data_IF_632357091302
#
_entry.id   IF_632357091302
#
_cell.length_a   1.000
_cell.length_b   1.000
_cell.length_c   1.000
_cell.angle_alpha   90.00
_cell.angle_beta   90.00
_cell.angle_gamma   90.00
#
_symmetry.space_group_name_H-M   'P 1'
#
loop_
_entity.id
_entity.type
_entity.pdbx_description
1 polymer ?
#
# COMPACT_ATOMS: atom_id res chain seq x y z
N UNK A 1 35.15 18.44 22.66
CA UNK A 1 35.22 17.10 22.36
C UNK A 1 33.91 16.51 22.77
N UNK A 2 33.21 16.83 21.36
CA UNK A 2 31.77 15.96 21.87
C UNK A 2 31.77 14.21 21.13
N UNK A 3 31.69 12.94 21.65
CA UNK A 3 32.08 12.10 21.25
C UNK A 3 30.63 11.48 20.39
N UNK A 4 31.16 11.08 19.50
CA UNK A 4 30.07 10.32 18.06
C UNK A 4 29.19 9.29 18.65
N UNK A 5 28.26 8.79 18.71
CA UNK A 5 27.41 7.58 19.55
C UNK A 5 28.17 6.73 18.39
N UNK A 6 28.78 5.49 19.18
CA UNK A 6 29.47 4.44 18.13
C UNK A 6 28.05 3.58 17.80
N UNK A 7 27.89 3.53 16.20
CA UNK A 7 27.02 2.39 15.57
C UNK A 7 27.42 1.12 16.63
N UNK A 8 26.55 0.92 17.69
CA UNK A 8 26.18 -0.31 18.49
C UNK A 8 25.32 -1.08 17.29
N UNK A 9 25.95 -2.56 17.03
CA UNK A 9 25.86 -3.33 16.20
C UNK A 9 24.97 -4.54 16.67
N UNK A 10 23.75 -4.14 16.50
CA UNK A 10 22.34 -4.91 16.49
C UNK A 10 22.95 -5.99 17.56
N UNK A 11 22.48 -7.66 18.14
CA UNK A 11 23.36 -8.46 18.09
C UNK A 11 21.98 -9.23 17.64
N UNK A 12 22.67 -10.14 16.57
CA UNK A 12 21.97 -11.01 16.06
C UNK A 12 21.63 -12.32 16.79
N UNK A 13 20.36 -12.62 17.66
CA UNK A 13 19.81 -13.06 18.64
C UNK A 13 19.15 -14.31 17.74
N UNK A 14 19.57 -15.67 18.45
CA UNK A 14 18.78 -16.64 17.26
C UNK A 14 18.77 -16.61 16.38
N UNK A 15 18.38 -18.26 15.56
CA UNK A 15 18.21 -18.28 14.11
C UNK A 15 17.12 -17.58 13.92
N UNK A 16 17.71 -17.08 12.86
CA UNK A 16 16.11 -16.76 11.92
C UNK A 16 15.24 -17.47 10.98
N UNK A 17 14.59 -18.05 11.31
CA UNK A 17 13.07 -18.86 10.74
C UNK A 17 13.74 -19.66 9.77
N UNK A 18 14.06 -20.77 9.06
CA UNK A 18 14.28 -21.06 7.71
C UNK A 18 12.94 -21.01 7.11
N UNK A 19 13.25 -20.08 6.15
CA UNK A 19 12.29 -19.66 5.01
C UNK A 19 12.65 -20.17 4.09
N UNK A 20 13.81 -20.85 3.54
CA UNK A 20 13.89 -21.38 2.21
C UNK A 20 12.84 -22.43 1.32
N UNK A 21 12.63 -22.18 -0.27
CA UNK A 21 11.60 -22.57 -0.70
C UNK A 21 10.37 -22.04 -0.39
N UNK A 22 10.35 -20.59 0.22
CA UNK A 22 9.01 -19.80 0.30
C UNK A 22 8.95 -18.96 -1.12
N UNK A 23 7.24 -19.80 -1.86
CA UNK A 23 7.29 -18.76 -3.04
C UNK A 23 7.83 -17.25 -3.04
N UNK A 24 8.47 -16.81 -4.14
CA UNK A 24 9.23 -15.47 -4.38
C UNK A 24 9.72 -14.89 -2.79
N UNK A 25 10.63 -15.38 -2.27
CA UNK A 25 10.89 -14.96 -0.69
C UNK A 25 12.47 -15.49 -1.11
N UNK A 26 13.36 -14.08 -0.96
CA UNK A 26 14.46 -14.48 -0.70
C UNK A 26 14.86 -14.82 0.45
N UNK A 27 15.44 -15.89 1.31
CA UNK A 27 15.34 -16.34 2.42
C UNK A 27 16.85 -15.51 2.89
N UNK A 28 17.40 -15.01 2.05
CA UNK A 28 18.59 -14.24 3.21
C UNK A 28 18.30 -12.64 3.32
N UNK A 29 16.81 -11.80 3.19
CA UNK A 29 16.14 -10.78 3.89
C UNK A 29 15.46 -11.33 5.16
N UNK A 30 15.51 -12.35 5.51
CA UNK A 30 15.03 -12.61 7.17
C UNK A 30 16.21 -12.68 8.15
N UNK A 31 15.71 -11.21 9.41
CA UNK A 31 16.81 -11.88 9.93
C UNK A 31 15.91 -11.56 11.27
N UNK A 32 16.70 -11.62 12.80
CA UNK A 32 16.10 -11.74 14.07
C UNK A 32 17.29 -10.11 14.36
N UNK A 33 16.33 -9.55 15.23
CA UNK A 33 17.10 -8.55 16.33
C UNK A 33 16.31 -8.04 17.31
N UNK A 34 16.96 -7.83 18.37
CA UNK A 34 16.28 -7.88 20.06
C UNK A 34 16.74 -5.89 19.95
N UNK A 35 15.37 -5.57 20.47
CA UNK A 35 15.21 -4.51 20.40
C UNK A 35 14.13 -4.30 21.72
N UNK A 36 14.28 -3.28 22.56
CA UNK A 36 13.60 -3.25 23.77
C UNK A 36 12.11 -2.49 23.29
N UNK A 37 10.73 -2.86 24.15
CA UNK A 37 9.48 -2.44 23.54
C UNK A 37 9.82 -1.21 24.42
N UNK A 38 8.40 -0.42 24.10
CA UNK A 38 8.23 0.69 24.76
C UNK A 38 7.78 0.95 26.51
N UNK A 39 8.06 -0.17 26.94
CA UNK A 39 8.33 -0.60 28.47
C UNK A 39 9.96 -1.21 28.89
N UNK A 40 10.57 -0.59 28.11
CA UNK A 40 12.35 -1.30 28.01
C UNK A 40 12.53 -2.62 27.66
N UNK A 41 11.76 -3.57 28.10
CA UNK A 41 11.69 -5.13 27.96
C UNK A 41 12.40 -5.61 26.68
N UNK A 42 13.67 -6.13 26.51
CA UNK A 42 14.00 -6.80 24.91
C UNK A 42 13.27 -7.58 24.66
N UNK A 43 12.99 -7.41 23.26
CA UNK A 43 12.13 -8.34 22.18
C UNK A 43 12.60 -8.66 21.29
N UNK A 44 12.42 -9.82 20.96
CA UNK A 44 12.64 -10.19 19.60
C UNK A 44 11.94 -10.20 18.69
N UNK A 45 12.62 -9.53 17.08
CA UNK A 45 11.97 -8.96 16.09
C UNK A 45 12.36 -10.19 14.87
N UNK A 46 11.39 -10.69 14.48
CA UNK A 46 11.17 -10.93 12.80
C UNK A 46 11.08 -9.94 11.84
N UNK A 47 12.02 -9.95 11.05
CA UNK A 47 11.80 -8.48 9.97
C UNK A 47 12.56 -9.14 8.53
N UNK A 48 11.84 -8.61 7.07
CA UNK A 48 12.44 -9.05 5.71
C UNK A 48 13.33 -7.79 5.96
N UNK A 49 14.44 -7.52 5.46
CA UNK A 49 15.27 -6.36 4.82
C UNK A 49 16.09 -6.56 3.52
N UNK A 50 16.11 -6.02 2.51
CA UNK A 50 16.57 -6.32 1.80
C UNK A 50 17.95 -5.80 1.59
N UNK A 51 18.47 -5.08 2.66
CA UNK A 51 19.93 -4.94 3.03
C UNK A 51 20.77 -3.53 2.13
N UNK A 52 20.11 -3.49 1.43
CA UNK A 52 20.20 -2.25 0.60
C UNK A 52 20.87 -0.96 1.13
N UNK A 53 21.47 -0.46 0.72
CA UNK A 53 22.03 1.06 0.91
C UNK A 53 21.13 2.18 0.98
N UNK A 54 20.19 2.83 2.02
CA UNK A 54 19.37 3.72 2.01
C UNK A 54 19.59 4.91 1.29
N UNK A 55 20.36 4.83 -0.37
CA UNK A 55 20.82 6.10 -0.75
C UNK A 55 19.46 7.62 -0.68
N UNK A 56 18.15 6.72 -1.07
CA UNK A 56 17.16 7.81 -1.23
C UNK A 56 16.44 7.53 -0.13
N UNK A 57 16.65 6.75 0.92
CA UNK A 57 16.12 6.42 2.31
C UNK A 57 15.10 5.15 2.27
N UNK A 58 14.68 5.10 3.21
CA UNK A 58 13.95 3.71 3.68
C UNK A 58 12.08 3.57 3.87
N UNK A 59 11.96 2.37 2.66
CA UNK A 59 10.20 2.29 2.66
C UNK A 59 9.87 0.94 3.94
N UNK A 60 9.26 1.54 5.07
CA UNK A 60 8.91 0.64 5.82
C UNK A 60 7.73 -0.04 5.80
N UNK A 61 7.58 -1.23 5.72
CA UNK A 61 6.73 -1.81 4.95
C UNK A 61 5.40 -2.32 6.76
N UNK A 62 4.68 -2.34 6.61
CA UNK A 62 3.40 -2.77 8.08
C UNK A 62 2.50 -3.02 7.46
N UNK A 63 2.52 -4.62 7.47
CA UNK A 63 1.52 -5.81 7.66
C UNK A 63 0.81 -5.90 8.71
N UNK A 64 -0.82 -6.29 8.13
CA UNK A 64 -2.13 -6.44 8.85
C UNK A 64 -2.11 -7.69 9.57
N UNK A 65 -3.57 -7.97 9.57
CA UNK A 65 -4.20 -9.06 10.87
C UNK A 65 -4.88 -10.17 9.73
N UNK A 66 -4.30 -11.06 9.56
CA UNK A 66 -3.46 -11.71 10.07
C UNK A 66 -2.19 -12.29 9.34
N UNK A 67 -1.70 -11.64 8.30
CA UNK A 67 -0.69 -11.47 7.55
C UNK A 67 0.71 -11.35 8.87
N UNK A 68 1.87 -11.30 7.57
CA UNK A 68 3.37 -11.14 8.11
C UNK A 68 3.83 -10.23 7.19
N UNK A 69 5.26 -9.78 7.39
CA UNK A 69 6.15 -9.53 6.68
C UNK A 69 6.42 -10.37 5.17
N UNK A 70 6.18 -11.50 4.64
CA UNK A 70 6.03 -12.23 3.61
C UNK A 70 5.01 -11.39 2.08
N UNK A 71 3.98 -10.66 3.02
CA UNK A 71 3.47 -10.29 2.38
C UNK A 71 3.79 -9.02 1.19
N UNK A 72 5.35 -8.63 1.92
CA UNK A 72 5.82 -7.34 1.25
C UNK A 72 7.11 -7.91 0.29
N UNK A 73 7.25 -9.68 0.32
CA UNK A 73 8.44 -10.09 -0.40
C UNK A 73 8.66 -9.51 -1.73
N UNK A 74 7.17 -9.35 -2.96
CA UNK A 74 7.33 -8.71 -3.97
C UNK A 74 7.36 -6.86 -3.70
N UNK A 75 7.64 -6.49 -3.33
CA UNK A 75 8.18 -4.98 -2.88
C UNK A 75 9.80 -5.16 -2.47
N UNK A 76 10.30 -5.86 -2.10
CA UNK A 76 11.54 -6.54 -1.31
C UNK A 76 12.22 -6.64 -2.74
N UNK A 77 11.77 -7.42 -3.78
CA UNK A 77 12.35 -7.75 -4.88
C UNK A 77 12.41 -7.09 -6.02
N UNK A 78 11.20 -6.09 -5.83
CA UNK A 78 11.41 -4.89 -6.93
C UNK A 78 11.55 -3.21 -6.34
N UNK A 79 11.91 -3.00 -5.37
CA UNK A 79 12.69 -2.42 -4.84
C UNK A 79 13.73 -1.28 -5.89
N UNK A 80 13.87 0.04 -6.02
CA UNK A 80 14.68 0.77 -7.33
C UNK A 80 16.02 0.59 -6.56
N UNK A 81 17.30 0.97 -6.92
CA UNK A 81 18.21 0.83 -7.14
C UNK A 81 18.47 2.13 -5.76
N UNK A 82 18.94 2.39 -4.26
CA UNK A 82 19.35 2.90 -3.62
C UNK A 82 18.11 2.94 -2.94
N UNK A 83 16.78 2.45 -2.40
CA UNK A 83 16.00 2.14 -1.76
C UNK A 83 16.14 1.39 -0.22
N UNK A 84 16.12 0.97 0.42
CA UNK A 84 16.07 -0.02 1.28
C UNK A 84 14.92 -0.53 2.23
N UNK A 85 14.55 -1.80 1.94
CA UNK A 85 12.89 -1.83 2.03
C UNK A 85 13.12 -2.83 3.56
N UNK A 86 12.22 -2.24 4.73
CA UNK A 86 12.04 -2.99 5.92
C UNK A 86 10.85 -3.23 5.65
N UNK A 87 10.91 -4.69 6.48
CA UNK A 87 9.49 -5.33 6.87
C UNK A 87 8.89 -6.52 8.14
N UNK A 88 8.68 -5.56 9.40
CA UNK A 88 9.37 -6.32 10.09
C UNK A 88 7.54 -6.58 10.50
N UNK A 89 7.85 -7.67 10.83
CA UNK A 89 6.40 -8.93 11.92
C UNK A 89 6.15 -8.43 12.99
N UNK A 90 4.91 -7.42 13.11
CA UNK A 90 4.66 -7.50 14.53
C UNK A 90 4.42 -7.91 15.73
N UNK A 91 5.19 -7.68 16.59
CA UNK A 91 5.08 -8.35 18.21
C UNK A 91 3.86 -8.61 18.58
N UNK A 92 4.26 -10.39 18.77
CA UNK A 92 2.90 -11.89 18.71
C UNK A 92 2.74 -12.35 17.17
N UNK A 93 3.18 -11.24 16.11
CA UNK A 93 2.91 -11.74 14.96
C UNK A 93 4.25 -12.28 14.07
N UNK A 94 3.41 -13.31 13.13
CA UNK A 94 4.83 -13.72 11.97
C UNK A 94 6.08 -14.69 12.80
N UNK A 95 7.05 -14.56 13.14
CA UNK A 95 7.97 -14.96 13.42
C UNK A 95 8.58 -14.18 14.83
N UNK A 96 8.46 -13.06 14.98
CA UNK A 96 8.35 -12.18 16.41
C UNK A 96 7.91 -12.54 17.17
N UNK A 97 8.55 -12.60 18.85
CA UNK A 97 8.63 -13.26 20.04
C UNK A 97 6.97 -12.96 20.32
N UNK A 98 6.00 -13.92 20.78
CA UNK A 98 4.69 -13.58 21.43
C UNK A 98 5.38 -12.98 22.69
N UNK A 99 4.61 -11.87 23.37
CA UNK A 99 4.74 -11.70 24.58
C UNK A 99 3.65 -11.72 25.30
N UNK A 100 3.19 -12.84 25.31
CA UNK A 100 1.48 -13.35 26.02
C UNK A 100 1.18 -11.84 26.45
N UNK A 101 0.95 -10.77 26.20
CA UNK A 101 0.34 -9.72 26.76
C UNK A 101 -0.55 -9.25 24.84
N UNK A 102 -1.36 -9.11 25.01
CA UNK A 102 -2.60 -8.25 24.36
C UNK A 102 -1.57 -6.45 24.08
N UNK A 103 -1.70 -6.37 22.44
CA UNK A 103 -1.06 -4.84 22.59
C UNK A 103 -1.98 -4.34 21.55
N UNK A 104 -2.30 -3.30 22.26
CA UNK A 104 -3.38 -2.39 21.28
C UNK A 104 -2.61 -1.21 20.35
N UNK A 105 -3.05 -0.43 19.36
CA UNK A 105 -2.34 0.39 18.65
C UNK A 105 -1.70 1.24 18.65
N UNK A 106 -1.97 1.71 20.13
CA UNK A 106 -1.11 2.57 20.30
C UNK A 106 0.52 2.15 21.08
N UNK A 107 0.48 1.05 21.40
CA UNK A 107 1.57 0.02 21.74
C UNK A 107 2.11 -0.19 20.50
N UNK A 108 1.66 -0.62 19.05
CA UNK A 108 2.19 -0.89 18.31
C UNK A 108 2.99 0.01 17.65
N UNK A 109 2.22 1.06 17.89
CA UNK A 109 2.90 2.66 16.56
C UNK A 109 4.25 2.62 18.05
N UNK A 110 4.31 2.34 19.10
CA UNK A 110 5.57 3.18 20.02
C UNK A 110 6.33 1.62 19.74
N UNK A 111 5.79 0.54 19.44
CA UNK A 111 6.49 -0.63 19.52
C UNK A 111 7.80 -0.51 18.28
N UNK A 112 7.20 -0.02 17.33
CA UNK A 112 7.69 0.79 15.74
C UNK A 112 8.56 1.75 15.44
N UNK A 113 8.09 2.53 16.46
CA UNK A 113 8.91 3.73 16.80
C UNK A 113 10.45 3.03 17.14
N UNK A 114 10.38 2.31 18.22
CA UNK A 114 11.58 1.91 19.01
C UNK A 114 12.08 1.05 18.08
N UNK A 115 11.44 0.47 17.41
CA UNK A 115 12.42 -1.04 16.42
C UNK A 115 12.92 0.15 15.09
N UNK A 116 12.58 1.05 14.52
CA UNK A 116 12.66 1.60 13.86
C UNK A 116 14.09 2.97 14.03
N UNK A 117 14.47 3.16 15.06
CA UNK A 117 15.23 3.81 15.86
C UNK A 117 16.34 2.83 16.15
N UNK A 118 16.23 1.51 16.66
CA UNK A 118 17.18 0.58 16.95
C UNK A 118 17.64 0.15 15.50
N UNK A 119 17.05 -0.06 14.31
CA UNK A 119 17.83 -0.25 13.18
C UNK A 119 18.38 0.44 12.73
N UNK A 120 18.85 2.32 13.03
CA UNK A 120 19.08 3.11 12.65
C UNK A 120 18.73 3.78 11.36
N UNK A 121 16.92 3.85 11.30
CA UNK A 121 16.24 4.30 10.26
C UNK A 121 16.18 5.72 10.45
N UNK A 122 17.00 6.60 10.38
CA UNK A 122 16.76 8.06 10.78
C UNK A 122 17.25 8.70 9.73
N UNK A 123 16.88 8.58 8.57
CA UNK A 123 17.02 9.29 6.85
C UNK A 123 15.49 9.50 6.29
N UNK A 124 15.40 9.72 5.07
CA UNK A 124 13.89 9.84 4.78
C UNK A 124 13.25 8.53 4.75
N UNK A 125 11.92 8.04 5.49
CA UNK A 125 10.93 7.14 5.31
C UNK A 125 10.22 7.12 4.27
N UNK A 126 9.74 5.77 3.73
CA UNK A 126 8.02 6.12 3.11
C UNK A 126 7.16 5.07 3.50
N UNK A 127 6.16 5.24 4.29
CA UNK A 127 5.36 4.28 5.09
C UNK A 127 4.30 3.66 4.17
N UNK A 128 4.31 2.52 4.31
CA UNK A 128 3.47 1.21 3.57
C UNK A 128 2.61 0.46 4.40
N UNK A 129 1.72 0.47 4.06
CA UNK A 129 0.92 -0.30 5.15
C UNK A 129 -0.58 -1.15 4.38
N UNK A 130 -0.90 -2.13 4.88
CA UNK A 130 -2.27 -2.48 4.29
C UNK A 130 -2.77 -3.33 5.39
N UNK A 131 -4.39 -3.54 5.74
CA UNK A 131 -4.94 -3.73 6.62
C UNK A 131 -4.79 -2.82 8.07
N UNK A 132 -4.52 -3.65 9.12
CA UNK A 132 -4.16 -2.66 10.11
C UNK A 132 -2.50 -2.21 9.77
N UNK A 133 -1.52 -2.89 9.28
CA UNK A 133 -0.50 -2.28 9.26
C UNK A 133 -0.30 -0.74 8.56
N UNK A 134 -1.75 -0.25 7.77
CA UNK A 134 -1.99 0.55 7.30
C UNK A 134 -2.71 2.28 8.47
N UNK A 135 -3.29 2.00 9.28
CA UNK A 135 -3.17 3.00 10.62
C UNK A 135 -2.05 2.67 11.70
N UNK A 136 -1.48 1.89 11.54
CA UNK A 136 0.19 1.66 12.35
C UNK A 136 0.84 2.57 11.45
N UNK A 137 1.18 2.35 10.53
CA UNK A 137 2.07 2.71 9.60
C UNK A 137 1.78 4.68 9.57
N UNK A 138 0.75 5.07 9.49
CA UNK A 138 -0.01 6.17 9.59
C UNK A 138 0.38 6.96 10.99
N UNK A 139 0.34 6.24 12.36
CA UNK A 139 0.61 6.31 13.58
C UNK A 139 2.37 6.77 13.74
N UNK A 140 2.94 6.02 13.29
CA UNK A 140 4.04 5.95 12.99
C UNK A 140 4.88 6.90 11.67
N UNK A 141 4.40 7.92 10.83
CA UNK A 141 4.18 8.69 10.20
C UNK A 141 3.91 9.64 10.83
N UNK A 142 2.91 10.40 11.68
CA UNK A 142 2.77 10.95 12.31
C UNK A 142 3.72 11.45 13.48
N UNK A 143 4.04 10.51 14.27
CA UNK A 143 5.21 10.68 15.29
C UNK A 143 6.39 10.92 14.58
N UNK A 144 6.69 10.72 13.50
CA UNK A 144 7.97 11.06 12.56
C UNK A 144 7.95 11.98 11.53
N UNK A 145 7.02 13.20 11.87
CA UNK A 145 6.83 13.71 10.56
C UNK A 145 7.58 14.50 9.75
N UNK A 146 9.04 14.99 10.52
CA UNK A 146 10.64 15.30 10.17
C UNK A 146 10.95 13.98 8.89
N UNK A 147 11.26 12.92 9.05
CA UNK A 147 11.54 11.93 8.18
C UNK A 147 10.86 11.43 7.36
N UNK A 148 9.23 11.93 7.25
CA UNK A 148 8.24 11.24 6.44
C UNK A 148 8.70 11.52 5.65
N UNK A 149 8.63 11.20 3.81
CA UNK A 149 8.93 11.77 2.83
C UNK A 149 7.54 11.51 1.79
N UNK A 150 6.93 10.06 2.74
CA UNK A 150 5.79 10.21 1.47
C UNK A 150 4.98 8.29 2.04
N UNK A 151 3.54 8.69 1.73
CA UNK A 151 2.57 7.75 2.58
C UNK A 151 2.74 6.30 1.60
N UNK A 152 1.98 5.20 1.57
CA UNK A 152 1.54 4.14 0.78
C UNK A 152 0.64 3.55 1.56
N UNK A 153 -0.63 3.35 1.09
CA UNK A 153 -1.61 2.66 1.69
C UNK A 153 -2.35 1.92 0.59
N UNK A 154 -2.88 0.57 0.91
CA UNK A 154 -3.41 -0.62 0.05
C UNK A 154 -4.39 -1.05 1.42
N UNK A 155 -5.51 -1.04 0.85
CA UNK A 155 -7.08 -1.77 1.66
C UNK A 155 -6.80 -1.46 2.78
N UNK A 156 -6.71 -0.39 3.51
CA UNK A 156 -7.09 0.04 4.92
C UNK A 156 -8.06 1.15 5.42
N UNK A 157 -7.87 0.98 6.53
CA UNK A 157 -9.12 2.41 7.06
C UNK A 157 -8.17 2.97 8.11
N UNK A 158 -8.41 4.33 8.47
CA UNK A 158 -7.93 4.70 9.82
C UNK A 158 -9.10 5.04 11.02
N UNK A 159 -10.23 4.82 10.37
CA UNK A 159 -11.72 5.05 10.65
C UNK A 159 -12.28 4.60 10.81
N UNK A 160 -13.78 4.13 11.52
CA UNK A 160 -14.51 3.49 11.01
C UNK A 160 -15.45 4.81 10.10
N UNK A 161 -16.21 4.96 8.97
CA UNK A 161 -17.33 6.21 8.16
C UNK A 161 -18.06 6.29 9.24
N UNK A 162 -18.48 7.28 8.83
CA UNK A 162 -19.67 7.90 9.86
C UNK A 162 -20.71 7.26 9.73
N UNK A 163 -21.34 6.58 10.66
CA UNK A 163 -22.69 6.00 10.60
C UNK A 163 -22.65 4.11 9.98
N UNK A 164 -21.17 4.08 9.69
CA UNK A 164 -21.05 2.56 9.70
C UNK A 164 -20.93 1.70 10.49
N UNK A 165 -20.97 0.57 10.95
CA UNK A 165 -21.14 -0.06 12.30
C UNK A 165 -20.14 -1.69 11.62
N UNK A 166 -19.33 -1.09 10.34
CA UNK A 166 -17.80 -2.45 10.49
C UNK A 166 -17.98 -3.49 9.75
N UNK A 167 -17.67 -3.94 8.65
CA UNK A 167 -17.88 -5.42 8.08
C UNK A 167 -18.59 -6.16 8.49
N UNK A 168 -19.48 -6.99 7.98
CA UNK A 168 -20.29 -7.65 8.69
C UNK A 168 -19.50 -8.98 9.15
N UNK A 169 -18.24 -9.66 8.15
CA UNK A 169 -17.62 -10.54 8.40
C UNK A 169 -16.70 -10.37 10.23
N UNK A 170 -16.31 -8.92 10.26
CA UNK A 170 -15.58 -8.49 11.20
C UNK A 170 -15.92 -8.48 12.15
N UNK A 171 -17.05 -8.19 12.18
CA UNK A 171 -18.28 -7.83 13.36
C UNK A 171 -18.66 -9.30 13.81
N UNK A 172 -18.62 -10.33 13.17
CA UNK A 172 -18.52 -12.06 13.67
C UNK A 172 -17.57 -12.10 14.27
N UNK A 173 -16.30 -12.18 13.10
CA UNK A 173 -15.34 -12.10 14.40
C UNK A 173 -14.90 -11.80 15.74
N UNK A 174 -15.34 -10.61 15.59
CA UNK A 174 -15.76 -9.80 17.17
C UNK A 174 -16.10 -10.41 18.21
N UNK A 175 -17.65 -11.02 18.03
CA UNK A 175 -18.67 -11.76 18.57
C UNK A 175 -17.85 -12.75 20.13
N UNK A 176 -18.13 -12.68 21.21
CA UNK A 176 -17.81 -13.24 22.14
C UNK A 176 -17.99 -15.23 21.68
N UNK A 177 -16.49 -15.83 21.92
CA UNK A 177 -17.08 -17.24 21.76
C UNK A 177 -16.51 -18.08 20.25
N UNK A 178 -17.00 -16.80 19.58
CA UNK A 178 -16.61 -16.79 18.11
C UNK A 178 -15.45 -16.18 17.88
N UNK A 179 -14.63 -15.03 18.13
CA UNK A 179 -13.03 -14.92 18.21
C UNK A 179 -12.29 -15.41 19.00
N UNK A 180 -12.44 -16.28 20.39
CA UNK A 180 -11.59 -17.10 21.03
C UNK A 180 -11.48 -18.39 19.91
N UNK A 181 -12.48 -18.91 19.67
CA UNK A 181 -12.39 -20.09 18.75
C UNK A 181 -12.03 -19.92 17.51
N UNK A 182 -12.70 -19.10 16.51
CA UNK A 182 -12.58 -18.65 14.62
C UNK A 182 -10.83 -18.20 14.73
N UNK A 183 -10.23 -17.12 15.92
CA UNK A 183 -9.25 -16.21 15.34
C UNK A 183 -8.35 -17.34 16.21
N UNK A 184 -8.47 -17.92 17.13
CA UNK A 184 -6.92 -18.59 18.42
C UNK A 184 -7.35 -19.75 18.43
N UNK A 185 -8.19 -20.71 18.67
CA UNK A 185 -7.86 -22.20 19.04
C UNK A 185 -8.03 -22.71 17.49
N UNK A 186 -8.12 -22.40 16.53
CA UNK A 186 -8.58 -22.77 15.27
C UNK A 186 -7.49 -21.70 14.41
N UNK A 187 -7.75 -22.15 12.71
CA UNK A 187 -6.58 -21.43 11.85
C UNK A 187 -7.87 -20.81 11.13
N UNK A 188 -9.03 -20.90 10.95
CA UNK A 188 -10.33 -20.60 10.30
C UNK A 188 -9.86 -19.32 10.16
N UNK A 189 -9.60 -18.15 10.75
CA UNK A 189 -9.12 -17.06 10.61
C UNK A 189 -8.39 -16.76 9.65
N UNK A 190 -6.93 -17.07 9.92
CA UNK A 190 -5.99 -17.20 8.76
C UNK A 190 -6.42 -18.08 7.31
N UNK A 191 -7.17 -19.12 7.47
CA UNK A 191 -7.41 -19.55 6.05
C UNK A 191 -8.29 -18.73 6.06
N UNK A 192 -9.36 -18.40 6.18
CA UNK A 192 -10.73 -17.88 5.84
C UNK A 192 -10.02 -16.59 4.89
N UNK A 193 -8.81 -15.40 5.76
CA UNK A 193 -8.26 -14.30 4.46
C UNK A 193 -7.79 -14.71 3.88
N UNK A 194 -6.95 -15.44 3.50
CA UNK A 194 -6.37 -15.61 2.28
C UNK A 194 -7.28 -16.55 1.62
N UNK A 195 -8.56 -16.87 1.60
CA UNK A 195 -9.88 -16.89 0.42
C UNK A 195 -10.57 -16.07 0.45
N UNK A 196 -10.38 -14.98 0.52
CA UNK A 196 -11.20 -13.36 0.10
C UNK A 196 -10.06 -12.89 -1.02
N UNK A 197 -8.81 -14.17 -1.43
CA UNK A 197 -7.73 -13.50 -2.56
C UNK A 197 -8.79 -13.86 -4.33
N UNK A 198 -8.45 -13.16 -5.31
CA UNK A 198 -9.67 -13.07 -6.65
C UNK A 198 -8.10 -12.91 -7.55
N UNK A 199 -7.90 -13.86 -8.40
CA UNK A 199 -8.42 -15.55 -8.19
C UNK A 199 -7.72 -15.79 -6.89
N UNK A 200 -8.19 -17.00 -6.71
CA UNK A 200 -7.50 -17.98 -5.50
C UNK A 200 -6.60 -18.26 -5.88
N UNK A 201 -5.30 -17.81 -4.38
CA UNK A 201 -3.93 -17.67 -4.49
C UNK A 201 -3.73 -19.24 -4.39
N UNK A 202 -2.66 -19.77 -5.15
CA UNK A 202 -1.59 -21.30 -5.26
C UNK A 202 -1.25 -21.64 -3.69
N UNK A 203 -1.69 -22.74 -3.76
CA UNK A 203 -1.91 -23.47 -2.43
C UNK A 203 -0.49 -22.94 -0.99
N UNK A 204 0.95 -23.07 -2.23
CA UNK A 204 2.13 -22.85 -1.55
C UNK A 204 2.42 -21.37 -0.39
N UNK A 205 1.56 -20.73 -1.20
CA UNK A 205 1.47 -19.21 -1.23
C UNK A 205 0.67 -19.06 0.10
N UNK A 206 -0.54 -19.98 0.30
CA UNK A 206 -1.40 -19.96 1.49
C UNK A 206 -0.85 -20.23 2.29
N UNK A 207 -0.25 -21.41 2.05
CA UNK A 207 0.47 -22.39 3.04
C UNK A 207 1.57 -21.73 3.71
N UNK A 208 2.02 -20.46 2.75
CA UNK A 208 3.19 -19.92 3.44
C UNK A 208 3.44 -18.69 4.43
N UNK A 209 2.15 -17.69 3.96
CA UNK A 209 0.97 -17.05 4.85
C UNK A 209 0.68 -17.41 6.10
N UNK A 210 0.20 -18.61 5.52
CA UNK A 210 -0.57 -19.03 7.12
C UNK A 210 0.50 -20.14 7.90
N UNK A 211 2.13 -20.17 7.10
CA UNK A 211 3.69 -20.89 8.15
C UNK A 211 3.46 -20.53 9.67
N UNK A 212 3.42 -19.38 10.15
CA UNK A 212 4.19 -18.81 11.09
C UNK A 212 2.54 -18.51 12.41
N UNK A 213 1.46 -19.20 11.99
CA UNK A 213 0.48 -19.55 12.89
C UNK A 213 -0.14 -20.55 13.18
N UNK A 214 0.78 -21.88 13.14
CA UNK A 214 0.51 -23.45 13.02
C UNK A 214 -0.29 -23.86 14.28
N UNK A 215 0.22 -22.65 15.65
CA UNK A 215 -0.70 -23.28 16.88
C UNK A 215 -1.97 -22.50 17.20
N UNK A 216 -2.51 -22.29 18.44
CA UNK A 216 -3.29 -21.80 19.09
C UNK A 216 -2.36 -20.85 20.01
N UNK A 217 -1.35 -20.70 20.40
CA UNK A 217 -0.34 -19.45 21.04
C UNK A 217 0.34 -18.90 19.80
N UNK A 218 0.50 -19.40 19.37
CA UNK A 218 1.41 -18.08 17.53
C UNK A 218 -0.15 -17.36 17.12
N UNK A 219 -1.37 -17.79 16.99
CA UNK A 219 -2.40 -17.38 16.91
C UNK A 219 -2.97 -16.27 18.14
N UNK A 220 -2.51 -16.10 19.17
CA UNK A 220 -3.17 -15.22 19.78
C UNK A 220 -2.97 -13.53 19.43
N UNK A 221 -2.06 -12.97 19.34
CA UNK A 221 -2.79 -11.57 18.92
C UNK A 221 -3.20 -11.19 17.44
N UNK A 222 -3.73 -12.71 16.62
CA UNK A 222 -5.08 -12.58 15.40
C UNK A 222 -6.22 -11.97 16.09
N UNK A 223 -6.27 -12.78 16.86
CA UNK A 223 -7.40 -12.31 18.09
C UNK A 223 -7.49 -10.97 18.75
N UNK A 224 -6.30 -10.87 19.16
CA UNK A 224 -6.26 -9.40 19.95
C UNK A 224 -6.26 -8.39 18.72
N UNK A 225 -6.26 -8.28 17.40
CA UNK A 225 -6.24 -7.57 16.69
C UNK A 225 -7.40 -7.21 16.11
N UNK A 226 -8.21 -8.50 16.53
CA UNK A 226 -9.75 -8.13 16.27
C UNK A 226 -10.33 -8.03 17.18
N UNK A 227 -9.77 -7.99 18.83
CA UNK A 227 -10.33 -7.25 19.69
C UNK A 227 -10.22 -5.79 19.91
N UNK A 228 -9.25 -5.40 19.14
CA UNK A 228 -8.89 -4.06 19.63
C UNK A 228 -9.64 -3.51 18.25
N UNK A 229 -10.20 -3.64 17.80
CA UNK A 229 -11.37 -2.63 16.54
C UNK A 229 -12.36 -2.24 17.68
N UNK A 230 -12.09 -0.77 17.46
CA UNK A 230 -12.59 0.29 18.20
C UNK A 230 -14.23 0.67 17.61
N UNK A 231 -15.41 -0.25 17.94
CA UNK A 231 -16.82 0.07 17.38
C UNK A 231 -17.30 0.61 18.33
N UNK A 232 -16.98 1.26 19.17
CA UNK A 232 -17.68 2.29 20.35
C UNK A 232 -16.61 2.98 21.07
N UNK A 233 -17.48 4.25 21.15
CA UNK A 233 -16.15 5.19 21.93
C UNK A 233 -16.06 4.91 23.37
N UNK A 234 -16.59 3.75 24.16
CA UNK A 234 -16.03 2.90 25.21
C UNK A 234 -14.91 2.16 25.00
N UNK A 235 -14.64 1.82 23.53
CA UNK A 235 -13.53 1.00 23.31
C UNK A 235 -12.23 1.81 23.91
N UNK A 236 -11.01 0.98 23.99
CA UNK A 236 -9.97 1.63 25.55
C UNK A 236 -8.86 2.00 23.69
N UNK A 237 -9.13 1.57 22.72
CA UNK A 237 -8.35 2.22 21.45
C UNK A 237 -9.15 2.96 20.81
N UNK A 238 -10.48 3.57 21.50
CA UNK A 238 -11.68 4.46 20.14
C UNK A 238 -10.91 5.95 20.40
N UNK A 239 -10.07 6.08 21.47
CA UNK A 239 -9.52 7.90 21.15
C UNK A 239 -8.65 8.14 20.16
N UNK A 240 -7.93 7.11 20.63
CA UNK A 240 -6.08 6.82 19.94
C UNK A 240 -6.52 6.67 18.16
N UNK A 241 -7.69 5.57 18.00
CA UNK A 241 -8.22 5.58 16.40
C UNK A 241 -8.42 7.46 15.86
N UNK A 242 -9.43 7.93 17.08
CA UNK A 242 -10.20 9.04 16.41
C UNK A 242 -8.87 10.27 15.93
N UNK A 243 -7.93 10.27 17.60
CA UNK A 243 -7.11 11.40 17.36
C UNK A 243 -6.07 10.82 15.83
N UNK A 244 -5.50 9.49 15.20
CA UNK A 244 -4.89 9.10 14.69
C UNK A 244 -5.76 9.45 12.88
N UNK A 245 -6.65 9.65 13.41
CA UNK A 245 -7.97 9.69 12.12
C UNK A 245 -7.94 10.90 11.63
N UNK A 246 -8.10 11.76 12.38
CA UNK A 246 -7.72 13.63 12.68
C UNK A 246 -6.30 14.04 11.97
N UNK A 247 -5.47 13.03 12.64
CA UNK A 247 -4.06 13.83 12.38
C UNK A 247 -3.68 13.79 10.89
N UNK A 248 -4.17 12.10 10.63
CA UNK A 248 -4.00 11.83 8.82
C UNK A 248 -4.35 13.19 8.13
N UNK A 249 -5.28 14.15 8.23
CA UNK A 249 -5.84 14.84 7.59
C UNK A 249 -4.58 16.13 7.47
N UNK A 250 -3.88 16.40 8.54
CA UNK A 250 -2.65 17.51 8.39
C UNK A 250 -1.15 16.51 7.61
N UNK A 251 -1.21 15.50 7.53
CA UNK A 251 0.12 14.67 6.36
C UNK A 251 0.22 15.57 5.33
N UNK A 252 0.42 16.27 5.02
CA UNK A 252 1.01 17.31 3.38
C UNK A 252 2.77 16.71 2.75
N UNK A 253 1.83 14.96 2.55
CA UNK A 253 3.64 14.54 2.06
C UNK A 253 2.63 13.91 0.29
N UNK A 254 3.62 13.45 -0.36
CA UNK A 254 3.17 12.47 -1.51
C UNK A 254 3.08 10.97 -1.05
N UNK A 255 1.31 11.05 -1.35
CA UNK A 255 0.50 9.99 -1.02
C UNK A 255 0.09 8.65 -2.78
N UNK A 256 0.20 7.49 -2.07
CA UNK A 256 -0.11 6.46 -2.96
C UNK A 256 -1.32 5.74 -2.43
N UNK A 257 -2.22 5.55 -3.13
CA UNK A 257 -2.56 4.42 -2.80
C UNK A 257 -3.02 3.17 -3.73
N UNK A 258 -3.25 2.07 -3.28
CA UNK A 258 -3.04 0.74 -4.71
C UNK A 258 -4.44 0.12 -3.33
N UNK A 259 -5.74 0.25 -4.48
CA UNK A 259 -6.81 -0.53 -4.35
C UNK A 259 -7.48 -1.77 -5.11
N UNK A 260 -7.76 -2.95 -4.10
CA UNK A 260 -8.57 -3.70 -4.32
C UNK A 260 -10.20 -3.50 -3.95
N UNK A 261 -11.17 -3.51 -5.17
CA UNK A 261 -11.97 -2.75 -4.69
C UNK A 261 -13.12 -3.62 -4.48
N UNK A 262 -12.79 -5.24 -4.64
CA UNK A 262 -13.85 -6.11 -4.39
C UNK A 262 -13.25 -7.32 -2.68
N UNK A 263 -12.36 -6.25 -1.85
CA UNK A 263 -12.08 -6.63 -0.44
C UNK A 263 -13.89 -6.70 0.05
N UNK A 264 -14.00 -7.37 0.60
CA UNK A 264 -15.83 -7.30 2.09
C UNK A 264 -15.15 -6.73 2.99
N UNK A 265 -14.21 -6.22 3.58
CA UNK A 265 -13.55 -5.99 4.48
C UNK A 265 -13.49 -4.49 3.96
N UNK A 266 -12.39 -3.54 3.57
CA UNK A 266 -12.12 -2.27 3.42
C UNK A 266 -13.14 -1.84 1.38
N UNK A 267 -14.03 -1.81 1.71
CA UNK A 267 -14.35 -1.33 0.40
C UNK A 267 -14.55 -0.37 0.08
N UNK A 268 -15.22 0.26 -0.96
CA UNK A 268 -15.02 1.82 -1.51
C UNK A 268 -15.48 3.14 -0.65
N UNK A 269 -16.13 2.59 0.72
CA UNK A 269 -16.47 3.74 1.81
C UNK A 269 -15.23 3.91 2.46
N UNK A 270 -14.47 2.93 2.89
CA UNK A 270 -13.23 3.62 3.51
C UNK A 270 -12.26 3.83 2.09
N UNK A 271 -11.94 3.68 1.08
CA UNK A 271 -11.08 4.54 0.10
C UNK A 271 -11.92 5.98 -0.07
N UNK A 272 -13.18 6.38 0.27
CA UNK A 272 -13.87 7.64 0.14
C UNK A 272 -13.52 8.32 1.46
N UNK A 273 -13.39 7.70 2.66
CA UNK A 273 -12.63 8.58 3.86
C UNK A 273 -11.46 8.49 3.84
N UNK A 274 -11.09 7.70 3.61
CA UNK A 274 -8.78 7.94 3.37
C UNK A 274 -8.96 9.07 1.88
N UNK A 275 -10.15 9.12 0.72
CA UNK A 275 -9.30 10.12 0.20
C UNK A 275 -9.97 11.63 0.43
N UNK A 276 -10.88 11.57 1.05
CA UNK A 276 -11.33 13.00 2.46
C UNK A 276 -10.17 13.89 2.74
N UNK A 277 -9.75 12.73 3.73
CA UNK A 277 -8.48 13.04 4.41
C UNK A 277 -6.97 13.11 3.95
N UNK A 278 -6.83 12.48 3.01
CA UNK A 278 -6.05 12.41 2.48
C UNK A 278 -5.92 12.73 0.55
N UNK A 279 -6.48 14.43 0.11
CA UNK A 279 -6.80 14.54 -0.84
C UNK A 279 -5.55 14.46 -1.99
N UNK A 280 -4.54 15.05 -1.62
CA UNK A 280 -3.47 14.61 -2.45
C UNK A 280 -3.19 13.13 -2.92
N UNK A 281 -3.72 12.09 -2.53
CA UNK A 281 -3.28 10.93 -3.02
C UNK A 281 -3.28 10.07 -4.16
N UNK A 282 -2.31 10.28 -4.78
CA UNK A 282 -2.93 9.32 -6.35
C UNK A 282 -3.54 7.78 -5.74
N UNK A 283 -4.10 7.60 -6.53
CA UNK A 283 -5.01 6.21 -6.50
C UNK A 283 -4.87 5.46 -7.72
N UNK A 284 -4.43 4.27 -7.49
CA UNK A 284 -3.80 2.53 -8.64
C UNK A 284 -5.01 1.80 -7.64
N UNK A 285 -5.97 1.62 -8.80
CA UNK A 285 -7.03 0.60 -8.37
C UNK A 285 -6.64 -0.70 -9.59
N UNK A 286 -6.77 -1.72 -8.75
CA UNK A 286 -6.77 -3.02 -9.53
C UNK A 286 -7.97 -3.45 -9.59
N UNK A 287 -8.78 -3.65 -10.45
CA UNK A 287 -10.50 -4.04 -10.76
C UNK A 287 -10.84 -5.17 -10.24
N UNK A 288 -9.66 -6.39 -10.86
CA UNK A 288 -9.80 -8.12 -9.75
C UNK A 288 -9.20 -8.10 -8.83
N UNK A 289 -8.78 -7.29 -7.96
CA UNK A 289 -8.23 -7.60 -6.37
C UNK A 289 -9.28 -7.25 -5.40
N UNK A 290 -9.08 -8.11 -4.48
CA UNK A 290 -9.93 -8.11 -3.26
C UNK A 290 -9.10 -7.71 -2.38
N UNK A 291 -8.91 -8.32 -0.99
CA UNK A 291 -8.15 -7.93 0.30
C UNK A 291 -7.06 -7.67 0.26
N UNK A 292 -6.47 -9.37 -0.04
CA UNK A 292 -5.38 -9.54 -0.19
C UNK A 292 -4.49 -8.90 -1.84
N UNK A 293 -4.77 -7.46 -1.60
CA UNK A 293 -4.40 -7.10 -2.92
C UNK A 293 -2.88 -7.05 -3.32
N UNK A 294 -1.86 -7.23 -2.59
CA UNK A 294 -0.20 -7.63 -2.77
C UNK A 294 -0.24 -8.83 -3.61
N UNK A 295 -1.25 -9.90 -3.20
CA UNK A 295 -1.38 -11.11 -4.19
C UNK A 295 -2.14 -11.03 -4.89
N UNK A 296 -3.07 -10.40 -4.68
CA UNK A 296 -4.36 -10.31 -5.86
C UNK A 296 -3.61 -9.59 -7.24
N UNK A 297 -3.09 -8.56 -7.19
CA UNK A 297 -2.60 -7.56 -8.44
C UNK A 297 -0.88 -7.45 -7.61
N UNK A 298 -0.17 -8.59 -8.22
CA UNK A 298 1.41 -8.74 -7.86
C UNK A 298 2.39 -7.16 -8.88
N UNK A 299 1.80 -6.98 -9.38
CA UNK A 299 1.91 -5.48 -10.31
C UNK A 299 1.73 -4.50 -9.52
N UNK A 300 1.22 -4.13 -8.40
CA UNK A 300 1.27 -3.65 -7.19
C UNK A 300 3.05 -2.81 -6.68
N UNK A 301 3.62 -4.05 -7.10
CA UNK A 301 4.79 -3.75 -6.65
C UNK A 301 5.28 -2.49 -7.40
N UNK A 302 5.19 -2.74 -8.97
CA UNK A 302 5.87 -2.17 -10.14
C UNK A 302 5.39 -0.84 -9.90
N UNK A 303 4.09 -0.61 -9.06
CA UNK A 303 3.60 0.84 -9.29
C UNK A 303 4.35 1.71 -8.25
N UNK A 304 4.33 0.85 -7.21
CA UNK A 304 5.29 1.54 -5.86
C UNK A 304 6.39 1.80 -6.23
N UNK A 305 7.38 0.80 -6.56
CA UNK A 305 8.72 1.57 -7.61
C UNK A 305 8.48 2.44 -8.32
N UNK A 306 7.63 2.25 -9.33
CA UNK A 306 8.11 3.82 -10.36
C UNK A 306 7.61 5.34 -9.37
N UNK A 307 6.50 4.98 -8.74
CA UNK A 307 6.60 5.92 -7.39
C UNK A 307 7.66 6.60 -7.02
N UNK A 308 8.19 5.43 -6.37
CA UNK A 308 9.75 5.48 -5.50
C UNK A 308 10.14 6.94 -6.51
N UNK A 309 10.88 6.45 -7.64
CA UNK A 309 11.58 6.84 -8.43
C UNK A 309 11.31 8.02 -9.20
N UNK A 310 9.64 8.20 -9.15
CA UNK A 310 9.01 10.13 -9.23
C UNK A 310 9.68 10.80 -7.97
N UNK A 311 9.73 9.96 -6.94
CA UNK A 311 9.98 10.81 -5.42
C UNK A 311 11.32 11.34 -5.58
N UNK A 312 12.03 10.10 -6.16
CA UNK A 312 13.64 10.72 -6.34
C UNK A 312 14.20 11.80 -7.38
N UNK A 313 13.27 11.42 -8.58
CA UNK A 313 13.84 12.39 -9.84
C UNK A 313 13.45 13.78 -9.64
N UNK A 314 12.09 14.49 -9.05
CA UNK A 314 11.92 15.64 -8.53
C UNK A 314 13.16 16.40 -7.54
N UNK A 315 13.95 17.42 -8.56
CA UNK A 315 15.36 17.87 -7.41
C UNK A 315 14.64 18.97 -6.65
N UNK A 316 15.49 19.02 -5.76
CA UNK A 316 14.83 19.17 -4.24
C UNK A 316 14.56 20.70 -4.15
N UNK A 317 14.80 21.58 -5.20
CA UNK A 317 14.53 23.03 -5.32
C UNK A 317 12.70 23.65 -6.35
N UNK A 318 12.07 22.46 -6.30
CA UNK A 318 10.81 22.82 -6.89
C UNK A 318 9.80 23.61 -5.82
N UNK A 319 9.74 24.04 -5.12
CA UNK A 319 8.07 24.25 -3.86
C UNK A 319 7.46 23.91 -4.35
N UNK A 320 6.77 22.64 -3.77
CA UNK A 320 5.15 22.31 -3.98
C UNK A 320 3.87 23.33 -3.98
N UNK A 321 4.41 24.42 -3.63
CA UNK A 321 3.67 25.75 -3.40
C UNK A 321 3.01 26.69 -4.81
N UNK A 322 3.89 26.22 -5.72
CA UNK A 322 3.40 27.02 -6.69
C UNK A 322 2.21 25.84 -7.50
N UNK A 323 0.87 26.73 -7.15
CA UNK A 323 -0.11 25.89 -8.46
C UNK A 323 0.49 26.76 -9.70
N UNK A 324 0.74 26.07 -10.94
CA UNK A 324 1.39 25.65 -11.89
C UNK A 324 0.51 27.40 -12.46
N UNK A 325 0.89 28.81 -12.22
CA UNK A 325 0.93 29.55 -13.00
C UNK A 325 0.66 29.90 -14.61
N UNK A 326 1.06 29.07 -14.78
CA UNK A 326 1.23 28.37 -16.47
C UNK A 326 0.75 27.15 -16.61
N UNK A 327 -0.03 26.40 -16.49
CA UNK A 327 -0.76 25.78 -16.98
C UNK A 327 -0.62 26.02 -18.58
N UNK A 328 -0.01 25.22 -19.46
CA UNK A 328 0.39 25.39 -21.17
C UNK A 328 -0.97 25.24 -21.28
N UNK A 329 -1.63 25.83 -22.27
CA UNK A 329 -2.94 26.00 -22.59
C UNK A 329 -2.79 24.41 -23.54
N UNK A 330 -1.70 23.91 -23.92
CA UNK A 330 -1.28 22.34 -24.16
C UNK A 330 -2.04 21.17 -23.44
N UNK A 331 -3.02 21.11 -24.07
CA UNK A 331 -3.91 19.96 -23.89
C UNK A 331 -2.61 18.40 -24.35
N UNK A 332 -3.11 16.88 -24.38
CA UNK A 332 -2.66 16.15 -24.92
C UNK A 332 -2.99 16.02 -26.18
N UNK A 333 -3.74 16.49 -26.48
CA UNK A 333 -3.96 16.96 -27.79
C UNK A 333 -2.95 18.15 -28.94
N UNK A 334 -3.33 18.74 -28.23
CA UNK A 334 -2.01 19.65 -28.91
C UNK A 334 -0.81 18.72 -29.06
N UNK A 335 -0.44 17.94 -28.40
CA UNK A 335 1.23 17.26 -28.14
C UNK A 335 0.69 16.33 -29.21
N UNK A 336 -0.31 15.49 -29.36
CA UNK A 336 -0.44 14.68 -30.63
C UNK A 336 -0.51 16.01 -31.94
N UNK A 337 -0.67 16.99 -31.62
CA UNK A 337 -1.12 17.87 -32.61
C UNK A 337 0.53 18.07 -33.65
N UNK A 338 1.00 18.28 -33.11
CA UNK A 338 2.73 18.54 -33.12
C UNK A 338 3.44 17.65 -33.89
N UNK A 339 2.88 16.05 -33.51
CA UNK A 339 3.35 15.49 -33.88
C UNK A 339 2.74 14.27 -35.20
N UNK A 340 1.58 15.19 -35.20
CA UNK A 340 1.01 14.92 -36.91
C UNK A 340 1.61 14.28 -37.79
N UNK A 341 2.70 14.78 -38.35
CA UNK A 341 3.65 14.78 -39.31
C UNK A 341 4.58 13.46 -39.42
N UNK A 342 4.81 13.50 -37.65
CA UNK A 342 5.96 12.24 -37.15
C UNK A 342 5.70 11.00 -37.89
N UNK A 343 6.90 10.04 -38.43
CA UNK A 343 6.06 8.80 -39.11
C UNK A 343 6.78 7.81 -38.04
N UNK A 344 7.31 8.14 -37.37
CA UNK A 344 7.60 7.27 -35.90
C UNK A 344 6.97 6.92 -35.28
N UNK A 345 7.11 5.37 -34.91
CA UNK A 345 6.49 4.67 -33.67
C UNK A 345 5.75 5.17 -32.38
N UNK A 346 4.27 5.17 -32.67
CA UNK A 346 3.81 6.04 -31.45
C UNK A 346 3.14 4.40 -30.35
N UNK A 347 2.74 3.41 -31.10
CA UNK A 347 2.36 2.08 -30.10
C UNK A 347 2.72 0.93 -30.81
N UNK A 348 3.15 -0.13 -30.56
CA UNK A 348 2.85 -1.59 -31.12
C UNK A 348 1.75 -2.37 -29.76
N UNK A 349 0.45 -2.83 -31.02
CA UNK A 349 -0.75 -3.54 -30.71
C UNK A 349 -0.55 -4.95 -31.93
N UNK A 350 -0.48 -6.14 -30.89
CA UNK A 350 -0.62 -6.95 -31.62
C UNK A 350 -0.16 -7.67 -32.60
N UNK A 351 1.45 -7.10 -32.74
CA UNK A 351 2.65 -6.73 -33.50
C UNK A 351 2.40 -5.91 -34.90
N UNK A 352 0.66 -5.23 -34.70
CA UNK A 352 1.32 -3.98 -35.56
C UNK A 352 1.48 -2.64 -34.89
N UNK A 353 2.45 -1.83 -35.90
CA UNK A 353 2.80 -0.64 -35.67
C UNK A 353 2.12 0.44 -35.52
N UNK A 354 1.79 1.33 -35.00
CA UNK A 354 0.97 2.46 -35.37
C UNK A 354 2.37 3.75 -35.16
N UNK A 355 2.17 4.69 -36.18
CA UNK A 355 2.62 5.80 -36.25
C UNK A 355 2.19 7.12 -35.48
N UNK A 356 3.00 7.68 -35.17
CA UNK A 356 2.03 9.59 -34.52
C UNK A 356 1.25 9.92 -35.58
N UNK A 357 1.65 10.02 -37.24
CA UNK A 357 0.94 10.52 -38.27
C UNK A 357 -0.34 10.10 -38.40
N UNK A 358 -0.27 8.04 -38.13
CA UNK A 358 -1.39 7.65 -38.30
C UNK A 358 -2.57 7.98 -36.99
N UNK A 359 -1.78 8.05 -36.40
CA UNK A 359 -2.66 8.21 -34.83
C UNK A 359 -3.30 9.32 -35.13
N UNK A 360 -2.33 10.56 -35.35
CA UNK A 360 -2.75 12.05 -35.12
C UNK A 360 -4.02 11.78 -36.44
N UNK A 361 -3.90 11.69 -37.54
CA UNK A 361 -4.97 11.33 -38.60
C UNK A 361 -5.96 10.58 -38.31
N UNK A 362 -6.36 9.65 -37.24
CA UNK A 362 -7.52 8.48 -37.39
C UNK A 362 -7.82 9.39 -36.18
N UNK A 363 -7.43 10.21 -35.06
CA UNK A 363 -8.10 10.31 -34.09
C UNK A 363 -8.84 11.83 -34.89
N UNK A 364 -8.61 12.79 -35.98
CA UNK A 364 -8.92 13.80 -36.63
C UNK A 364 -10.43 13.39 -37.00
N UNK A 365 -10.36 12.42 -37.71
CA UNK A 365 -11.42 11.61 -38.35
C UNK A 365 -12.61 11.25 -37.09
N UNK A 366 -11.96 10.54 -36.55
CA UNK A 366 -12.80 10.27 -35.17
C UNK A 366 -13.71 11.38 -34.29
N UNK A 367 -13.18 12.55 -33.99
CA UNK A 367 -13.52 13.75 -33.52
C UNK A 367 -14.31 13.99 -34.34
N UNK A 368 -13.87 14.45 -35.68
CA UNK A 368 -14.70 15.08 -36.74
C UNK A 368 -16.48 14.18 -36.49
N UNK A 369 -15.96 12.83 -36.92
CA UNK A 369 -17.80 12.20 -36.70
C UNK A 369 -18.12 12.21 -35.49
N UNK A 370 -17.58 12.15 -34.43
CA UNK A 370 -18.22 12.68 -33.07
C UNK A 370 -19.15 13.83 -33.47
N UNK A 371 -18.49 15.01 -33.78
CA UNK A 371 -19.07 16.12 -33.75
C UNK A 371 -20.49 16.03 -34.45
N UNK A 372 -19.97 15.33 -35.75
CA UNK A 372 -21.26 15.35 -36.87
C UNK A 372 -22.54 14.09 -36.01
N UNK A 373 -22.20 13.35 -35.04
CA UNK A 373 -22.71 12.62 -34.08
C UNK A 373 -23.80 13.53 -33.41
N UNK A 374 -23.29 14.72 -32.72
CA UNK A 374 -23.69 16.03 -32.30
C UNK A 374 -23.15 15.86 -30.88
N UNK A 375 -22.45 14.98 -30.72
CA UNK A 375 -21.35 15.14 -29.38
C UNK A 375 -20.84 16.80 -29.33
N UNK A 376 -21.29 17.20 -27.72
CA UNK A 376 -20.61 18.58 -27.83
C UNK A 376 -19.65 19.09 -26.53
N UNK A 377 -19.32 19.35 -26.12
CA UNK A 377 -18.04 19.85 -24.83
C UNK A 377 -18.71 20.26 -23.76
N UNK A 378 -18.24 18.49 -23.15
CA UNK A 378 -18.56 18.39 -21.56
C UNK A 378 -19.97 17.06 -21.16
N UNK A 379 -19.89 16.85 -22.78
CA UNK A 379 -20.96 15.58 -22.91
C UNK A 379 -19.83 14.82 -22.93
N UNK A 380 -20.54 13.49 -21.72
CA UNK A 380 -20.23 12.03 -21.35
C UNK A 380 -20.18 11.16 -22.53
N UNK A 381 -18.82 10.61 -22.88
CA UNK A 381 -19.05 9.32 -24.02
C UNK A 381 -18.36 7.89 -23.05
N UNK A 382 -19.42 7.29 -23.25
CA UNK A 382 -18.99 5.72 -22.61
C UNK A 382 -18.18 4.58 -23.75
N UNK A 383 -17.08 4.63 -23.24
CA UNK A 383 -16.61 3.18 -24.16
C UNK A 383 -16.98 1.66 -23.78
N UNK A 384 -17.07 1.59 -24.98
CA UNK A 384 -17.32 -0.28 -24.84
C UNK A 384 -16.52 -1.13 -25.75
N UNK A 385 -14.93 -0.74 -25.80
CA UNK A 385 -14.20 -1.49 -27.04
C UNK A 385 -12.83 -2.18 -26.33
N UNK A 386 -12.46 -3.22 -26.79
CA UNK A 386 -11.23 -3.86 -26.77
C UNK A 386 -10.03 -3.03 -26.72
N UNK A 387 -8.66 -3.42 -25.57
CA UNK A 387 -7.65 -2.94 -25.62
C UNK A 387 -7.23 -2.85 -26.96
N UNK A 388 -6.85 -1.72 -27.91
CA UNK A 388 -6.60 -1.45 -29.32
C UNK A 388 -5.96 -0.06 -29.53
N UNK A 389 -5.45 0.24 -30.72
CA UNK A 389 -4.70 1.16 -31.24
C UNK A 389 -6.89 2.35 -31.47
N UNK A 390 -7.51 1.72 -31.66
CA UNK A 390 -8.52 2.47 -32.18
C UNK A 390 -9.17 2.36 -30.58
N UNK A 391 -9.13 1.81 -29.60
CA UNK A 391 -9.48 2.68 -28.18
C UNK A 391 -8.57 3.67 -28.25
N UNK A 392 -7.29 3.79 -28.04
CA UNK A 392 -6.53 5.11 -27.59
C UNK A 392 -7.35 6.23 -28.56
N UNK A 393 -7.28 6.09 -29.62
CA UNK A 393 -7.74 6.69 -30.98
C UNK A 393 -8.91 7.99 -30.90
N UNK A 394 -9.93 6.67 -30.15
CA UNK A 394 -11.41 6.80 -29.58
C UNK A 394 -11.31 8.19 -28.53
N UNK A 395 -10.02 7.35 -27.33
CA UNK A 395 -10.43 8.50 -26.44
C UNK A 395 -9.57 9.86 -26.82
N UNK A 396 -8.44 9.79 -27.62
CA UNK A 396 -7.80 11.58 -28.01
C UNK A 396 -9.07 12.01 -28.96
N UNK A 397 -9.83 10.99 -29.70
CA UNK A 397 -11.04 11.63 -29.94
C UNK A 397 -12.12 12.49 -29.27
N UNK A 398 -12.52 11.81 -28.23
CA UNK A 398 -13.57 12.44 -27.15
C UNK A 398 -13.09 13.98 -26.49
N UNK A 399 -11.55 13.76 -26.51
CA UNK A 399 -11.17 14.64 -25.63
C UNK A 399 -10.86 16.16 -26.27
N UNK A 400 -10.30 15.82 -27.96
CA UNK A 400 -10.30 16.64 -28.90
C UNK A 400 -11.44 17.40 -29.09
N UNK A 401 -13.11 16.38 -29.01
CA UNK A 401 -14.40 17.06 -28.97
C UNK A 401 -14.93 17.69 -27.96
N UNK A 402 -13.85 17.86 -26.93
CA UNK A 402 -14.20 18.56 -25.54
C UNK A 402 -14.99 17.69 -24.18
N UNK A 403 -15.08 16.42 -24.75
CA UNK A 403 -16.44 15.49 -24.00
C UNK A 403 -15.40 14.84 -23.10
N UNK A 404 -15.87 14.38 -22.30
CA UNK A 404 -15.16 13.48 -21.21
C UNK A 404 -15.87 11.98 -21.08
N UNK A 405 -14.57 11.33 -21.08
CA UNK A 405 -14.59 10.09 -21.28
C UNK A 405 -15.17 8.67 -20.17
N UNK A 406 -15.69 8.22 -19.75
CA UNK A 406 -16.57 7.75 -18.59
C UNK A 406 -16.41 5.90 -18.78
#
# INVERSE_FOLDING_TARGET
MTASPTNGSLAAVGDAPDLSGLPGLDPSWSRMVTVPDREGTPRTWHLLDNGAEPVHGTVLCVHGNPTWSYLWRGLLAAAPPGWRVVAPDHLGMGFSERTGQARRVDQRIDDLGTLTAALGIDGPVVTIGHDWGGIISLGWALAHREQLLGVVLGNTAVAQPAGDHGPPLIRLAHLPGIRPFGCVATPLFVRGTTALSWPALPREVRDALALPYGTADRRKAVGDFVADIPFSPGHRSYDTVAELAEGVRGLDVPTLMFWGPRDPVFGERYLADLRDRLPQARLHRFEGASHLVTEDAPQYADAVAAWLGDLTSVAPDVPLTSTPTNVSEETLWTALERRAQDPSPVMSVAGSVVSWQSMAARVTELAAGMAAAGIRPGDRVGLLIEPSADLTAVVYAAWRAGAVVV
#
